data_IF_079198778639
#
_entry.id   IF_079198778639
#
_cell.length_a   1.000
_cell.length_b   1.000
_cell.length_c   1.000
_cell.angle_alpha   90.00
_cell.angle_beta   90.00
_cell.angle_gamma   90.00
#
_symmetry.space_group_name_H-M   'P 1'
#
loop_
_entity.id
_entity.type
_entity.pdbx_description
1 polymer ?
#
# COMPACT_ATOMS: atom_id res chain seq x y z
N UNK A 1 10.47 -14.82 -9.58
CA UNK A 1 9.31 -13.61 -10.05
C UNK A 1 8.64 -13.18 -9.04
N UNK A 2 8.63 -11.59 -9.81
CA UNK A 2 8.58 -10.85 -8.77
C UNK A 2 7.63 -10.01 -8.36
N UNK A 3 5.99 -10.46 -7.67
CA UNK A 3 5.02 -9.38 -7.20
C UNK A 3 6.24 -8.56 -7.05
N UNK A 4 5.18 -7.11 -7.46
CA UNK A 4 5.10 -5.75 -7.52
C UNK A 4 4.59 -4.71 -6.56
N UNK A 5 4.73 -3.80 -5.51
CA UNK A 5 3.93 -3.21 -5.97
C UNK A 5 4.59 -1.76 -5.77
N UNK A 6 3.52 -0.48 -6.39
CA UNK A 6 3.76 0.46 -6.86
C UNK A 6 3.05 1.26 -5.49
N UNK A 7 3.08 2.14 -5.06
CA UNK A 7 2.48 3.08 -4.24
C UNK A 7 2.75 4.91 -5.01
N UNK A 8 1.91 5.39 -5.05
CA UNK A 8 1.30 7.26 -5.47
C UNK A 8 0.64 7.68 -4.01
N UNK A 9 1.59 8.90 -3.61
CA UNK A 9 1.04 9.78 -3.16
C UNK A 9 1.11 11.03 -3.72
N UNK A 10 0.36 12.12 -3.15
CA UNK A 10 0.37 13.42 -3.84
C UNK A 10 -0.04 14.66 -2.73
N UNK A 11 0.76 15.79 -3.26
CA UNK A 11 0.45 17.08 -2.38
C UNK A 11 -0.73 17.67 -3.32
N UNK A 12 -1.42 18.50 -2.43
CA UNK A 12 -1.90 19.64 -2.57
C UNK A 12 -1.89 20.51 -4.31
N UNK A 13 -0.24 21.08 -4.09
CA UNK A 13 0.48 21.68 -5.27
C UNK A 13 0.50 20.93 -6.87
N UNK A 14 -0.36 19.54 -6.82
CA UNK A 14 -0.65 19.06 -7.87
C UNK A 14 0.81 18.23 -8.27
N UNK A 15 1.96 18.19 -7.04
CA UNK A 15 3.28 17.07 -6.96
C UNK A 15 2.47 15.55 -6.81
N UNK A 16 2.71 14.77 -7.26
CA UNK A 16 2.94 13.55 -7.44
C UNK A 16 3.94 12.63 -7.27
N UNK A 17 4.09 11.91 -6.40
CA UNK A 17 5.56 10.99 -6.40
C UNK A 17 4.98 9.34 -6.21
N UNK A 18 6.19 9.08 -6.83
CA UNK A 18 5.71 7.34 -6.60
C UNK A 18 6.85 6.88 -6.70
N UNK A 19 6.68 5.07 -6.14
CA UNK A 19 8.06 4.53 -6.73
C UNK A 19 7.61 2.71 -6.12
N UNK A 20 8.16 1.80 -5.38
CA UNK A 20 7.94 0.55 -5.39
C UNK A 20 8.33 0.11 -3.45
N UNK A 21 8.06 -0.68 -2.74
CA UNK A 21 7.85 -1.63 -2.40
C UNK A 21 8.31 -3.20 -2.58
N UNK A 22 8.82 -4.10 -1.91
CA UNK A 22 8.88 -5.47 -2.00
C UNK A 22 8.06 -6.00 -1.11
N UNK A 23 7.54 -7.42 -1.47
CA UNK A 23 7.06 -8.48 -0.45
C UNK A 23 8.02 -9.27 0.53
N UNK A 24 7.94 -9.57 1.29
CA UNK A 24 8.45 -10.70 2.14
C UNK A 24 8.33 -12.24 2.31
N UNK A 25 6.66 -12.15 2.11
CA UNK A 25 5.96 -13.28 1.53
C UNK A 25 5.05 -13.09 1.32
N UNK A 26 4.01 -13.81 0.38
CA UNK A 26 2.90 -13.56 0.17
C UNK A 26 2.57 -14.90 -0.41
N UNK A 27 1.12 -15.46 0.05
CA UNK A 27 0.22 -16.67 -0.56
C UNK A 27 -1.11 -16.54 -1.02
N UNK A 28 -1.69 -16.65 -1.75
CA UNK A 28 -3.26 -17.18 -1.98
C UNK A 28 -3.35 -18.44 -1.85
N UNK A 29 -4.47 -18.79 -1.56
CA UNK A 29 -5.35 -19.88 -0.96
C UNK A 29 -6.00 -20.42 -1.74
N UNK A 30 -6.23 -21.39 -3.01
CA UNK A 30 -6.96 -21.54 -4.02
C UNK A 30 -8.07 -22.98 -3.56
N UNK A 31 -9.05 -23.53 -3.77
CA UNK A 31 -10.03 -24.16 -3.36
C UNK A 31 -10.91 -24.49 -4.38
N UNK A 32 -10.92 -25.43 -5.51
CA UNK A 32 -11.70 -25.43 -6.20
C UNK A 32 -11.21 -24.72 -7.72
N UNK A 33 -10.16 -24.26 -7.64
CA UNK A 33 -9.93 -23.05 -8.66
C UNK A 33 -10.43 -21.90 -8.17
N UNK A 34 -10.73 -21.41 -7.40
CA UNK A 34 -11.25 -20.50 -6.72
C UNK A 34 -10.62 -19.72 -5.55
N UNK A 35 -10.48 -18.07 -5.14
CA UNK A 35 -9.56 -17.81 -4.44
C UNK A 35 -10.34 -17.74 -3.10
N UNK A 36 -9.86 -18.61 -2.06
CA UNK A 36 -10.52 -18.50 -0.20
C UNK A 36 -10.03 -17.76 0.58
N UNK A 37 -8.19 -17.53 -0.11
CA UNK A 37 -7.90 -16.50 1.19
C UNK A 37 -6.66 -16.29 1.03
N UNK A 38 -5.61 -15.28 1.48
CA UNK A 38 -4.55 -15.14 1.29
C UNK A 38 -4.05 -14.45 2.63
N UNK A 39 -2.78 -14.19 2.64
CA UNK A 39 -2.09 -13.21 3.37
C UNK A 39 -0.26 -13.06 2.72
N UNK A 40 -0.33 -11.77 3.06
CA UNK A 40 0.87 -11.08 2.66
C UNK A 40 1.60 -9.94 3.26
N UNK A 41 3.36 -10.17 3.58
CA UNK A 41 3.70 -9.55 4.37
C UNK A 41 4.81 -8.35 3.32
N UNK A 42 4.67 -7.08 3.87
CA UNK A 42 5.69 -6.27 3.04
C UNK A 42 7.05 -5.71 3.50
N UNK A 43 7.64 -5.67 2.89
CA UNK A 43 9.30 -4.94 3.66
C UNK A 43 8.91 -3.78 3.31
N UNK A 44 8.75 -3.10 4.69
CA UNK A 44 8.92 -1.62 4.42
C UNK A 44 10.49 -0.88 4.64
N UNK A 45 11.46 -1.68 4.95
CA UNK A 45 12.88 -1.30 3.79
C UNK A 45 13.14 -0.99 2.90
N UNK A 46 12.14 -2.06 1.73
CA UNK A 46 12.37 -1.94 0.76
C UNK A 46 11.72 -0.62 -0.26
N UNK A 47 11.23 -0.10 0.67
CA UNK A 47 10.49 1.19 0.30
C UNK A 47 11.16 2.58 -0.43
N UNK A 48 11.38 2.78 -1.89
CA UNK A 48 12.43 3.32 -2.68
C UNK A 48 11.20 4.81 -3.39
N UNK A 49 11.30 5.61 -4.01
CA UNK A 49 11.21 6.33 -4.85
C UNK A 49 11.42 6.14 -6.35
N UNK A 50 10.67 6.37 -6.90
CA UNK A 50 11.46 6.56 -8.68
C UNK A 50 11.16 7.51 -9.58
N UNK A 51 10.66 8.19 -8.78
CA UNK A 51 10.33 9.54 -10.13
C UNK A 51 11.23 10.58 -9.64
N UNK A 52 12.07 11.00 -8.81
CA UNK A 52 13.04 11.72 -8.16
C UNK A 52 14.19 11.61 -8.28
N UNK A 53 15.51 12.10 -8.49
CA UNK A 53 16.47 11.74 -8.66
C UNK A 53 17.85 12.45 -7.31
N UNK A 54 18.42 11.76 -7.78
CA UNK A 54 19.80 13.20 -6.48
C UNK A 54 19.68 12.98 -5.27
N UNK A 55 19.84 14.25 -4.84
CA UNK A 55 19.41 14.39 -3.37
C UNK A 55 17.87 14.49 -2.86
N UNK A 56 17.10 14.86 -3.98
CA UNK A 56 15.45 15.29 -3.70
C UNK A 56 14.94 13.86 -3.41
N UNK A 57 15.44 12.74 -4.43
CA UNK A 57 15.16 11.31 -4.56
C UNK A 57 15.37 10.81 -2.45
N UNK A 58 16.66 11.00 -2.15
CA UNK A 58 17.10 10.55 -1.45
C UNK A 58 16.38 11.24 0.23
N UNK A 59 16.04 12.57 0.33
CA UNK A 59 15.48 13.21 1.24
C UNK A 59 14.26 12.72 1.37
N UNK A 60 13.30 12.37 0.37
CA UNK A 60 12.19 11.78 0.12
C UNK A 60 11.83 10.94 0.73
N UNK A 61 12.64 9.95 0.33
CA UNK A 61 12.67 8.15 0.76
C UNK A 61 13.33 8.46 2.49
N UNK A 62 14.26 9.12 2.60
CA UNK A 62 14.58 9.34 3.86
C UNK A 62 13.47 9.63 4.79
N UNK A 63 12.96 10.61 4.24
CA UNK A 63 11.28 11.26 5.58
C UNK A 63 10.20 10.50 5.51
N UNK A 64 9.94 9.56 4.36
CA UNK A 64 9.20 8.38 4.08
C UNK A 64 9.34 7.03 5.24
N UNK A 65 10.01 6.98 5.37
CA UNK A 65 10.97 5.98 5.91
C UNK A 65 11.02 6.49 7.73
N UNK A 66 11.04 7.56 8.10
CA UNK A 66 11.14 8.45 9.36
C UNK A 66 9.60 8.13 10.40
N UNK A 67 10.46 8.78 11.66
CA UNK A 67 8.51 8.99 12.02
C UNK A 67 7.73 9.64 11.81
N UNK A 68 8.02 10.77 11.27
CA UNK A 68 7.00 11.69 10.25
C UNK A 68 5.80 10.61 9.37
N UNK A 69 6.39 9.45 9.11
CA UNK A 69 5.70 8.56 8.27
C UNK A 69 5.64 7.56 8.95
N UNK A 70 6.11 6.47 8.05
CA UNK A 70 6.42 5.17 8.46
C UNK A 70 7.10 4.38 9.31
N UNK A 71 7.78 5.12 9.46
CA UNK A 71 9.04 5.03 10.78
C UNK A 71 9.05 3.01 10.82
N UNK A 72 9.85 3.11 9.46
CA UNK A 72 10.61 1.39 9.25
C UNK A 72 11.13 0.82 9.89
N UNK A 73 12.00 1.84 10.57
CA UNK A 73 12.98 0.71 12.02
C UNK A 73 11.92 0.56 12.69
N UNK A 74 11.27 1.37 13.53
CA UNK A 74 10.45 0.55 14.68
C UNK A 74 9.31 -0.69 14.01
N UNK A 75 8.66 -0.04 13.02
CA UNK A 75 7.99 -1.12 11.99
C UNK A 75 8.12 -1.40 10.71
N UNK A 76 9.10 -2.77 10.45
CA UNK A 76 9.62 -3.00 9.57
C UNK A 76 8.89 -3.75 8.23
N UNK A 77 7.84 -4.18 8.60
CA UNK A 77 6.78 -4.50 7.81
C UNK A 77 5.51 -4.16 7.87
N UNK A 78 4.68 -4.45 7.27
CA UNK A 78 2.98 -4.01 6.99
C UNK A 78 2.79 -5.78 6.55
N UNK A 79 1.43 -5.36 6.54
CA UNK A 79 0.82 -6.75 6.30
C UNK A 79 -0.54 -6.78 5.34
N UNK A 80 -1.22 -7.51 4.68
CA UNK A 80 -2.43 -7.63 4.36
C UNK A 80 -2.74 -9.03 4.58
N UNK A 81 -4.12 -9.46 5.62
CA UNK A 81 -4.68 -11.30 5.62
C UNK A 81 -6.17 -10.72 5.15
N UNK A 82 -6.66 -11.85 4.01
CA UNK A 82 -7.98 -11.56 3.45
C UNK A 82 -9.04 -12.19 4.53
N UNK A 83 -9.66 -11.64 4.82
CA UNK A 83 -11.03 -12.21 6.13
C UNK A 83 -11.95 -13.07 5.14
N UNK A 84 -12.50 -12.04 3.90
CA UNK A 84 -13.88 -12.83 3.37
C UNK A 84 -13.78 -12.11 1.92
N UNK A 85 -13.79 -13.30 0.73
CA UNK A 85 -13.94 -12.96 -0.84
C UNK A 85 -15.04 -13.17 -0.82
N UNK A 86 -15.35 -12.60 -1.95
CA UNK A 86 -17.06 -12.71 -3.01
C UNK A 86 -16.34 -12.53 -4.55
N UNK A 87 -16.78 -13.82 -4.90
CA UNK A 87 -16.45 -14.09 -6.81
C UNK A 87 -17.71 -13.01 -7.00
N UNK A 88 -17.23 -11.84 -7.84
CA UNK A 88 -18.41 -11.22 -8.76
C UNK A 88 -18.29 -10.92 -10.08
N UNK A 89 -16.98 -11.87 -10.80
CA UNK A 89 -17.47 -12.29 -12.27
C UNK A 89 -16.29 -13.18 -12.00
N UNK A 90 -15.99 -13.83 -13.52
CA UNK A 90 -15.32 -14.77 -14.05
C UNK A 90 -13.63 -14.65 -13.37
N UNK A 91 -13.19 -13.86 -13.20
CA UNK A 91 -11.83 -13.28 -12.84
C UNK A 91 -11.53 -12.30 -11.79
N UNK A 92 -12.87 -11.99 -10.93
CA UNK A 92 -12.95 -10.53 -10.34
C UNK A 92 -13.12 -11.34 -8.94
N UNK A 93 -12.62 -10.72 -8.06
CA UNK A 93 -13.03 -10.92 -6.40
C UNK A 93 -13.09 -9.49 -5.75
N UNK A 94 -14.26 -9.53 -4.96
CA UNK A 94 -14.34 -8.39 -4.09
C UNK A 94 -13.86 -8.88 -2.58
N UNK A 95 -12.63 -8.50 -2.55
CA UNK A 95 -11.77 -8.76 -1.21
C UNK A 95 -11.66 -7.84 0.19
N UNK A 96 -12.12 -8.39 1.03
CA UNK A 96 -12.10 -7.66 2.31
C UNK A 96 -10.97 -8.46 3.03
N UNK A 97 -9.72 -7.31 3.60
CA UNK A 97 -8.50 -7.55 4.51
C UNK A 97 -8.70 -6.92 5.80
N UNK A 98 -7.91 -7.44 6.70
CA UNK A 98 -7.07 -6.89 7.72
C UNK A 98 -5.95 -6.28 7.30
N UNK A 99 -5.38 -4.99 6.79
CA UNK A 99 -4.11 -3.85 6.71
C UNK A 99 -3.94 -3.50 7.75
N UNK A 100 -2.54 -3.85 8.06
CA UNK A 100 -1.77 -3.49 9.71
C UNK A 100 -0.46 -2.62 8.63
N UNK A 101 -0.67 -1.50 9.28
CA UNK A 101 0.73 -0.53 9.05
C UNK A 101 1.10 0.02 10.27
N UNK A 102 2.25 0.49 10.60
CA UNK A 102 2.47 0.98 11.77
C UNK A 102 2.05 0.25 12.98
N UNK A 103 1.83 -1.07 13.07
CA UNK A 103 0.96 -1.73 14.32
C UNK A 103 0.01 -1.57 14.34
N UNK A 104 -1.16 -0.78 13.34
CA UNK A 104 -2.49 -0.16 13.36
C UNK A 104 -3.12 -1.24 12.48
N UNK A 105 -4.19 -1.90 12.96
CA UNK A 105 -4.91 -3.06 11.64
C UNK A 105 -6.26 -2.27 11.70
N UNK A 106 -6.62 -2.07 10.29
CA UNK A 106 -7.91 -1.87 9.59
C UNK A 106 -8.27 -2.67 8.66
N UNK A 107 -9.99 -2.61 8.46
CA UNK A 107 -10.63 -3.34 7.63
C UNK A 107 -10.32 -2.54 5.92
N UNK A 108 -9.95 -3.31 5.34
CA UNK A 108 -10.14 -2.69 3.90
C UNK A 108 -10.41 -3.62 3.03
N UNK A 109 -11.08 -3.05 1.86
CA UNK A 109 -11.88 -3.65 0.74
C UNK A 109 -11.29 -3.02 -0.72
N UNK A 110 -10.94 -4.38 -1.72
CA UNK A 110 -10.77 -4.36 -3.27
C UNK A 110 -10.89 -4.91 -3.71
N UNK A 111 -10.79 -4.96 -5.15
CA UNK A 111 -10.83 -5.52 -6.40
C UNK A 111 -10.00 -6.34 -6.84
N UNK A 112 -10.09 -8.10 -6.52
CA UNK A 112 -8.47 -8.58 -7.37
C UNK A 112 -9.27 -9.06 -8.79
N UNK A 113 -8.70 -8.63 -9.52
CA UNK A 113 -8.25 -9.34 -10.72
C UNK A 113 -7.72 -10.35 -11.09
N UNK A 114 -8.09 -11.43 -11.34
CA UNK A 114 -7.28 -12.67 -11.98
C UNK A 114 -6.33 -12.24 -13.82
N UNK A 115 -5.33 -12.75 -13.98
CA UNK A 115 -4.91 -12.61 -15.38
C UNK A 115 -4.13 -13.76 -15.53
N UNK A 116 -3.83 -14.52 -16.58
CA UNK A 116 -2.76 -15.05 -16.79
C UNK A 116 -1.36 -15.35 -16.56
N UNK A 117 -1.32 -14.70 -15.76
CA UNK A 117 0.10 -14.46 -14.92
C UNK A 117 0.07 -14.47 -13.66
N UNK A 118 -0.77 -14.08 -12.70
CA UNK A 118 -1.58 -14.19 -11.65
C UNK A 118 -2.15 -13.10 -11.21
N UNK A 119 -2.29 -11.79 -10.69
CA UNK A 119 -3.44 -11.28 -10.34
C UNK A 119 -3.08 -9.70 -10.04
N UNK A 120 -3.92 -9.07 -10.70
CA UNK A 120 -4.29 -7.46 -10.10
C UNK A 120 -4.78 -6.77 -9.36
N UNK A 121 -4.37 -5.77 -8.18
CA UNK A 121 -4.90 -5.93 -7.35
C UNK A 121 -5.15 -3.74 -7.44
N UNK A 122 -6.08 -3.03 -7.47
CA UNK A 122 -5.72 -1.42 -7.04
C UNK A 122 -6.75 -1.23 -6.31
N UNK A 123 -5.61 -0.59 -5.04
CA UNK A 123 -6.51 -0.01 -3.75
C UNK A 123 -5.87 1.21 -3.26
N UNK A 124 -6.75 2.04 -2.39
CA UNK A 124 -6.63 3.37 -1.94
C UNK A 124 -6.69 3.13 -0.13
N UNK A 125 -5.52 3.41 0.12
CA UNK A 125 -5.66 3.54 2.27
C UNK A 125 -5.50 5.01 2.03
N UNK A 126 -6.31 5.50 3.45
CA UNK A 126 -5.89 6.40 3.94
C UNK A 126 -5.12 5.97 5.43
N UNK A 127 -3.73 7.38 4.45
CA UNK A 127 -3.00 6.97 5.75
C UNK A 127 -3.14 7.68 7.38
N UNK A 128 -3.98 8.53 7.50
CA UNK A 128 -4.08 8.87 8.55
C UNK A 128 -4.78 7.95 9.65
N UNK A 129 -5.18 7.11 9.13
CA UNK A 129 -5.95 5.83 10.05
C UNK A 129 -4.90 5.33 10.66
N UNK A 130 -3.47 5.21 10.17
CA UNK A 130 -2.25 4.15 10.87
C UNK A 130 -1.43 5.16 11.27
N UNK A 131 -1.95 6.47 11.82
CA UNK A 131 -0.83 7.37 12.30
C UNK A 131 0.01 7.80 11.64
N UNK A 132 0.07 7.66 10.74
CA UNK A 132 0.89 8.54 9.62
C UNK A 132 0.18 9.80 9.30
N UNK A 133 0.65 10.79 10.22
CA UNK A 133 -0.12 11.91 10.14
C UNK A 133 0.45 13.57 9.37
N UNK A 134 1.62 13.54 9.02
CA UNK A 134 2.39 14.94 8.46
C UNK A 134 1.95 15.35 7.78
N UNK A 135 1.39 16.81 7.57
CA UNK A 135 0.95 17.64 7.21
C UNK A 135 -0.27 17.08 6.29
N UNK A 136 -1.28 16.03 7.05
CA UNK A 136 -2.57 15.68 7.15
C UNK A 136 -3.56 16.56 7.72
N UNK A 137 -4.11 16.66 6.61
CA UNK A 137 -5.57 17.71 6.92
C UNK A 137 -6.94 17.06 8.25
N UNK A 138 -6.62 15.76 7.82
CA UNK A 138 -7.29 14.97 9.28
C UNK A 138 -6.84 15.26 10.85
N UNK A 139 -5.70 15.83 10.81
CA UNK A 139 -5.11 16.34 11.65
C UNK A 139 -4.53 18.02 12.34
N UNK A 140 -4.33 18.38 11.30
CA UNK A 140 -3.72 19.36 11.26
C UNK A 140 -4.48 20.45 10.71
N UNK A 141 -5.04 22.07 10.98
CA UNK A 141 -5.52 22.97 10.04
C UNK A 141 -4.80 23.97 9.43
N UNK A 142 -4.90 24.75 8.61
CA UNK A 142 -4.31 25.96 8.22
C UNK A 142 -2.90 25.43 7.35
N UNK A 143 -3.06 24.21 6.71
CA UNK A 143 -1.73 23.95 5.96
C UNK A 143 -1.43 24.27 4.67
N UNK A 144 -2.68 25.03 4.46
CA UNK A 144 -2.44 25.59 2.82
C UNK A 144 -1.65 24.92 1.56
N UNK A 145 -0.76 25.17 0.99
CA UNK A 145 0.30 24.36 -0.42
C UNK A 145 0.89 23.27 1.00
N UNK A 146 1.24 23.45 1.98
CA UNK A 146 2.10 22.06 2.82
C UNK A 146 1.06 20.87 2.97
N UNK A 147 -0.66 21.14 2.83
CA UNK A 147 -0.88 19.43 2.36
C UNK A 147 -0.35 18.30 2.23
N UNK A 148 -0.48 17.23 2.35
CA UNK A 148 -0.37 16.29 1.61
C UNK A 148 -1.72 15.30 1.81
N UNK A 149 -2.11 14.94 0.84
CA UNK A 149 -3.47 13.81 0.99
C UNK A 149 -3.40 12.67 1.80
N UNK A 150 -4.39 12.40 2.68
CA UNK A 150 -4.40 11.16 3.59
C UNK A 150 -4.18 9.99 2.70
N UNK A 151 -5.32 10.04 1.19
CA UNK A 151 -5.17 8.85 0.70
C UNK A 151 -3.35 8.30 -0.64
N UNK A 152 -3.20 6.87 -0.26
CA UNK A 152 -2.22 6.29 -0.87
C UNK A 152 -2.82 5.41 -1.92
N UNK A 153 -2.16 5.22 -2.86
CA UNK A 153 -3.00 4.98 -4.32
C UNK A 153 -1.57 3.63 -4.35
N UNK A 154 -2.19 2.26 -4.26
CA UNK A 154 -1.46 0.97 -4.82
C UNK A 154 -1.75 0.32 -5.44
N UNK A 155 -1.03 -0.04 -6.87
CA UNK A 155 -0.99 -1.02 -7.50
C UNK A 155 -0.18 -1.73 -7.63
N UNK A 156 -0.61 -3.34 -7.32
CA UNK A 156 -0.27 -4.23 -6.89
C UNK A 156 -0.44 -5.40 -8.11
N UNK A 157 0.52 -6.33 -8.30
CA UNK A 157 0.86 -7.23 -9.37
C UNK A 157 1.54 -8.47 -8.90
N UNK A 158 0.92 -9.58 -8.50
CA UNK A 158 0.83 -10.67 -8.00
C UNK A 158 0.78 -11.73 -9.60
N UNK A 159 2.32 -12.68 -8.93
CA UNK A 159 2.86 -13.32 -10.10
C UNK A 159 2.51 -15.05 -9.55
N UNK A 160 2.42 -15.60 -9.87
CA UNK A 160 1.70 -17.12 -9.10
C UNK A 160 1.55 -18.00 -10.32
#
# INVERSE_FOLDING_TARGET
QLSKIKWTGKEITTKTHYGSLKFTSGNILFENDEIVGGEFIVDMLSLINEDLTGGSKDYLENHLRSEDFFSVDEYPNSSLKITSIKKIDREKYEVTGDLTIKGITKSTNFILSLNNEGATVEMVFDRSKFDVKHRSSSFFSNLGDKLIYDDIELEVSLYF
#
